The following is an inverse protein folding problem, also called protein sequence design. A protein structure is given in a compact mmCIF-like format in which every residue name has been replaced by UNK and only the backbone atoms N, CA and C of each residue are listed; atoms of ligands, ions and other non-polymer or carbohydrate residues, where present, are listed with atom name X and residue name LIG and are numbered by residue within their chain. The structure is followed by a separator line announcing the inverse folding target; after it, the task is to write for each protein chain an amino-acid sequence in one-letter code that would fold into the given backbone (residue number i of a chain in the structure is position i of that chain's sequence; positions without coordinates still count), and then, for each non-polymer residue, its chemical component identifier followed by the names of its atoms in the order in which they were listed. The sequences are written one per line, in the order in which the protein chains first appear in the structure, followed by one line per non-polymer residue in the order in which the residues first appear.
data_IF_928349643096
#
_entry.id   IF_928349643096
#
_cell.length_a   1.000
_cell.length_b   1.000
_cell.length_c   1.000
_cell.angle_alpha   90.00
_cell.angle_beta   90.00
_cell.angle_gamma   90.00
#
_symmetry.space_group_name_H-M   'P 1'
#
loop_
_entity.id
_entity.type
_entity.pdbx_description
1 polymer ?
#
# COMPACT_ATOMS: atom_id res chain seq x y z
N UNK A 1 5.44 25.13 -6.55
CA UNK A 1 4.50 25.75 -7.34
C UNK A 1 3.14 24.84 -6.07
N UNK A 2 2.03 26.02 -5.89
CA UNK A 2 1.44 25.00 -4.87
C UNK A 2 0.42 24.03 -5.45
N UNK A 3 0.02 22.86 -4.99
CA UNK A 3 -0.31 21.54 -5.99
C UNK A 3 -1.80 21.95 -6.04
N UNK A 4 -2.07 21.72 -7.04
CA UNK A 4 -3.54 22.10 -7.98
C UNK A 4 -4.24 20.57 -8.34
N UNK A 5 -5.08 21.05 -7.39
CA UNK A 5 -6.18 19.34 -7.36
C UNK A 5 -6.63 19.16 -8.45
N UNK A 6 -6.76 17.75 -9.08
CA UNK A 6 -8.03 17.44 -10.28
C UNK A 6 -8.71 17.66 -10.41
N UNK A 7 -9.37 17.86 -11.67
CA UNK A 7 -10.79 18.54 -11.68
C UNK A 7 -11.81 16.86 -11.12
N UNK A 8 -12.15 17.22 -9.73
CA UNK A 8 -13.78 16.30 -9.49
C UNK A 8 -14.78 17.27 -9.61
N UNK A 9 -15.78 16.31 -9.56
CA UNK A 9 -17.09 16.71 -9.87
C UNK A 9 -17.88 17.36 -8.47
N UNK A 10 -18.72 18.29 -8.04
CA UNK A 10 -19.37 18.86 -7.08
C UNK A 10 -20.12 17.32 -5.77
N UNK A 11 -20.48 16.42 -6.63
CA UNK A 11 -20.91 14.96 -6.01
C UNK A 11 -19.85 14.00 -5.62
N UNK A 12 -18.81 14.16 -6.06
CA UNK A 12 -17.26 13.49 -5.65
C UNK A 12 -16.82 14.14 -4.43
N UNK A 13 -17.10 15.95 -4.44
CA UNK A 13 -16.51 16.58 -3.71
C UNK A 13 -17.28 16.56 -2.54
N UNK A 14 -18.64 16.55 -2.49
CA UNK A 14 -19.78 16.22 -1.34
C UNK A 14 -19.15 15.11 -0.65
N UNK A 15 -18.90 13.68 -1.44
CA UNK A 15 -18.99 12.40 -0.65
C UNK A 15 -17.57 12.43 0.08
N UNK A 16 -16.48 13.30 -0.42
CA UNK A 16 -15.03 12.90 0.13
C UNK A 16 -15.31 13.57 1.43
N UNK A 17 -15.71 14.69 1.46
CA UNK A 17 -16.15 15.59 2.39
C UNK A 17 -17.31 14.88 3.63
N UNK A 18 -17.89 14.51 3.08
CA UNK A 18 -18.87 13.36 4.12
C UNK A 18 -18.18 12.13 4.88
N UNK A 19 -17.71 11.21 3.32
CA UNK A 19 -16.45 10.25 4.38
C UNK A 19 -15.58 11.05 5.52
N UNK A 20 -14.76 11.76 5.16
CA UNK A 20 -14.20 12.54 6.29
C UNK A 20 -14.45 13.06 7.68
N UNK A 21 -16.09 13.46 7.39
CA UNK A 21 -17.05 13.59 8.90
C UNK A 21 -16.84 12.58 9.46
N UNK A 22 -17.60 11.27 8.63
CA UNK A 22 -18.00 10.01 8.97
C UNK A 22 -17.20 9.58 9.88
N UNK A 23 -15.55 9.67 8.97
CA UNK A 23 -14.42 8.73 9.73
C UNK A 23 -14.17 9.19 10.91
N UNK A 24 -14.39 10.55 10.87
CA UNK A 24 -13.85 11.56 12.50
C UNK A 24 -14.62 10.72 13.98
N UNK A 25 -15.72 10.12 13.48
CA UNK A 25 -16.83 9.64 14.06
C UNK A 25 -16.78 7.87 14.52
N UNK A 26 -16.68 7.13 13.47
CA UNK A 26 -16.42 6.18 13.47
C UNK A 26 -15.18 5.06 13.37
N UNK A 27 -14.45 6.00 12.90
CA UNK A 27 -12.99 5.24 12.67
C UNK A 27 -12.55 4.84 13.81
N UNK A 28 -12.62 3.82 14.14
CA UNK A 28 -12.03 2.73 15.45
C UNK A 28 -10.52 2.50 15.43
N UNK A 29 -9.71 2.47 14.00
CA UNK A 29 -8.27 2.17 13.79
C UNK A 29 -7.34 2.80 15.15
N UNK A 30 -7.45 3.51 15.79
CA UNK A 30 -6.43 4.00 16.78
C UNK A 30 -6.44 3.25 17.86
N UNK A 31 -7.78 2.71 18.19
CA UNK A 31 -8.40 1.70 19.03
C UNK A 31 -7.94 0.55 19.22
N UNK A 32 -7.73 -0.10 18.22
CA UNK A 32 -7.69 -1.38 17.46
C UNK A 32 -6.17 -1.45 17.20
N UNK A 33 -5.31 -0.84 17.22
CA UNK A 33 -4.06 -0.72 16.40
C UNK A 33 -3.12 -1.31 17.61
N UNK A 34 -3.57 -1.04 18.87
CA UNK A 34 -2.89 -1.18 20.01
C UNK A 34 -3.49 -2.52 20.52
N UNK A 35 -4.08 -3.22 19.80
CA UNK A 35 -4.89 -4.52 20.51
C UNK A 35 -4.52 -5.69 19.33
N UNK A 36 -4.08 -7.07 20.09
CA UNK A 36 -3.88 -8.50 19.23
C UNK A 36 -5.58 -8.43 18.89
N UNK A 37 -4.81 -8.80 17.11
CA UNK A 37 -5.55 -8.91 16.13
C UNK A 37 -6.51 -10.62 16.55
N UNK A 38 -7.65 -10.55 16.34
CA UNK A 38 -8.40 -11.71 16.67
C UNK A 38 -9.66 -12.03 15.45
N UNK A 39 -9.59 -11.29 14.68
CA UNK A 39 -10.31 -11.10 13.44
C UNK A 39 -9.80 -11.73 12.10
N UNK A 40 -9.30 -13.12 12.07
CA UNK A 40 -8.44 -13.69 10.98
C UNK A 40 -10.03 -14.48 10.29
N UNK A 41 -11.21 -14.64 10.63
CA UNK A 41 -12.06 -14.47 9.91
C UNK A 41 -12.95 -13.54 8.61
N UNK A 42 -12.46 -12.68 8.87
CA UNK A 42 -12.82 -11.53 7.75
C UNK A 42 -11.54 -11.39 6.81
N UNK A 43 -10.62 -12.15 6.75
CA UNK A 43 -9.91 -12.33 5.71
C UNK A 43 -10.13 -12.97 4.58
N UNK A 44 -11.07 -12.64 3.52
CA UNK A 44 -11.20 -13.33 2.43
C UNK A 44 -11.51 -12.24 0.88
N UNK A 45 -11.38 -13.28 -0.02
CA UNK A 45 -11.17 -12.72 -1.24
C UNK A 45 -12.77 -12.31 -1.74
N UNK A 46 -13.86 -12.41 -0.92
CA UNK A 46 -15.32 -11.56 -1.46
C UNK A 46 -15.29 -11.69 -2.90
N UNK A 47 -14.46 -12.83 -3.63
CA UNK A 47 -15.48 -12.43 -5.21
C UNK A 47 -17.06 -12.27 -5.58
N UNK A 48 -17.69 -13.12 -4.99
CA UNK A 48 -19.07 -13.15 -5.29
C UNK A 48 -20.34 -12.42 -3.99
N UNK A 49 -19.13 -11.59 -3.25
CA UNK A 49 -20.32 -10.81 -2.37
C UNK A 49 -21.12 -9.94 -2.67
N UNK A 50 -21.92 -9.43 -1.76
CA UNK A 50 -22.84 -8.02 -2.49
C UNK A 50 -22.25 -6.64 -1.97
N UNK A 51 -22.10 -6.76 -0.44
CA UNK A 51 -21.76 -5.79 0.41
C UNK A 51 -20.44 -5.48 0.02
N UNK A 52 -19.36 -6.07 0.23
CA UNK A 52 -18.24 -5.59 0.16
C UNK A 52 -18.12 -5.55 -1.46
N UNK A 53 -17.59 -4.67 -2.39
CA UNK A 53 -17.29 -4.77 -3.80
C UNK A 53 -15.84 -5.21 -3.88
N UNK A 54 -14.74 -4.77 -3.26
CA UNK A 54 -14.13 -5.33 -3.34
C UNK A 54 -12.73 -5.31 -2.43
N UNK A 55 -11.43 -6.06 -2.66
CA UNK A 55 -10.41 -6.50 -1.26
C UNK A 55 -9.37 -6.07 -2.03
N UNK A 56 -8.11 -6.18 -0.81
CA UNK A 56 -7.04 -5.89 -0.84
C UNK A 56 -6.35 -6.97 -0.16
N UNK A 57 -4.97 -7.38 -0.99
CA UNK A 57 -3.72 -8.09 0.18
C UNK A 57 -2.42 -7.50 -0.58
N UNK A 58 -2.03 -7.06 0.22
CA UNK A 58 -0.93 -6.39 0.25
C UNK A 58 0.54 -6.81 1.28
N UNK A 59 1.67 -7.98 0.48
CA UNK A 59 2.45 -8.10 1.21
C UNK A 59 4.16 -7.84 0.78
N UNK A 60 4.57 -6.94 1.90
CA UNK A 60 5.95 -6.37 1.51
C UNK A 60 6.28 -6.69 1.95
N UNK A 61 7.93 -6.67 1.65
CA UNK A 61 9.40 -7.04 2.26
C UNK A 61 9.95 -5.89 1.87
N UNK A 62 10.05 -5.04 2.98
CA UNK A 62 10.63 -3.47 2.98
C UNK A 62 12.91 -3.71 2.98
N UNK A 63 12.68 -4.76 3.11
CA UNK A 63 14.42 -5.09 3.19
C UNK A 63 14.57 -6.08 2.98
N UNK A 64 14.83 -6.50 1.56
CA UNK A 64 15.45 -7.76 0.88
C UNK A 64 17.30 -7.32 0.70
N UNK A 65 18.33 -8.22 0.59
CA UNK A 65 19.08 -8.25 -0.32
C UNK A 65 19.71 -7.63 -0.67
N UNK A 66 20.61 -6.96 -1.54
CA UNK A 66 21.00 -6.41 -2.96
C UNK A 66 20.91 -8.18 -3.70
N UNK A 67 20.44 -7.51 -5.39
CA UNK A 67 20.23 -6.48 -5.56
C UNK A 67 18.70 -6.08 -5.53
N UNK A 68 18.07 -7.17 -4.89
CA UNK A 68 16.31 -6.53 -4.65
C UNK A 68 15.98 -5.71 -3.72
N UNK A 69 16.40 -4.92 -2.44
CA UNK A 69 16.71 -4.08 -1.90
C UNK A 69 14.85 -4.35 -1.23
N UNK A 70 14.06 -4.68 -2.11
CA UNK A 70 12.23 -4.58 -1.48
C UNK A 70 11.91 -5.52 -2.69
N UNK A 71 10.61 -6.44 -2.16
CA UNK A 71 9.45 -6.50 -2.99
C UNK A 71 8.39 -6.54 -2.22
N UNK A 72 7.13 -5.62 -3.76
CA UNK A 72 6.19 -5.79 -2.94
C UNK A 72 5.03 -6.72 -3.73
N UNK A 73 4.30 -7.21 -3.01
CA UNK A 73 2.97 -8.29 -3.78
C UNK A 73 1.46 -7.26 -3.33
N UNK A 74 1.26 -6.70 -4.55
CA UNK A 74 -0.36 -5.98 -4.11
C UNK A 74 -1.03 -6.73 -5.53
N UNK A 75 -2.41 -7.12 -4.58
CA UNK A 75 -3.29 -7.78 -4.95
C UNK A 75 -4.75 -6.74 -5.28
N UNK A 76 -5.37 -6.36 -5.94
CA UNK A 76 -6.75 -5.86 -5.51
C UNK A 76 -7.81 -6.95 -6.73
N UNK A 77 -9.02 -7.15 -5.89
CA UNK A 77 -9.99 -7.63 -6.03
C UNK A 77 -10.71 -7.44 -6.19
N UNK A 78 -11.78 -7.01 -7.20
CA UNK A 78 -12.43 -5.79 -7.87
C UNK A 78 -11.80 -4.31 -7.75
N UNK A 79 -12.49 -3.46 -8.57
CA UNK A 79 -12.08 -2.37 -7.91
C UNK A 79 -12.22 -1.27 -7.19
N UNK A 80 -11.67 -0.39 -6.43
CA UNK A 80 -12.46 0.79 -5.77
C UNK A 80 -13.09 1.57 -6.21
N UNK A 81 -12.85 2.17 -6.90
CA UNK A 81 -13.80 3.28 -7.52
C UNK A 81 -12.36 4.28 -6.64
N UNK A 82 -11.54 4.88 -6.64
CA UNK A 82 -10.73 5.55 -6.07
C UNK A 82 -9.80 6.25 -6.88
N UNK A 83 -9.79 7.49 -7.31
CA UNK A 83 -8.79 7.59 -7.86
C UNK A 83 -7.34 7.88 -8.13
N UNK A 84 -6.64 7.81 -6.79
CA UNK A 84 -5.85 7.10 -6.39
C UNK A 84 -5.30 5.82 -6.86
N UNK A 85 -6.13 4.62 -7.18
CA UNK A 85 -6.15 3.22 -7.29
C UNK A 85 -6.71 2.53 -8.68
N UNK A 86 -7.48 3.20 -8.82
CA UNK A 86 -8.02 2.54 -10.17
C UNK A 86 -7.44 2.73 -11.17
N UNK A 87 -6.70 1.41 -11.87
CA UNK A 87 -6.49 1.38 -12.98
C UNK A 87 -7.46 1.02 -14.49
N UNK A 88 -7.82 2.04 -14.78
CA UNK A 88 -9.07 1.90 -15.38
C UNK A 88 -8.53 1.18 -17.29
N UNK A 89 -7.22 1.76 -17.27
CA UNK A 89 -7.00 1.35 -18.61
C UNK A 89 -6.87 0.12 -19.11
N UNK A 90 -6.38 -0.94 -17.93
CA UNK A 90 -6.14 -2.36 -18.11
C UNK A 90 -7.59 -3.21 -17.52
N UNK A 91 -8.55 -2.67 -17.49
CA UNK A 91 -9.92 -3.26 -16.64
C UNK A 91 -10.96 -2.75 -18.04
N UNK A 92 -11.13 -4.34 -18.22
CA UNK A 92 -11.92 -4.50 -19.70
C UNK A 92 -13.03 -4.28 -19.86
N UNK A 93 -13.37 -5.66 -18.64
CA UNK A 93 -15.04 -5.71 -18.53
C UNK A 93 -15.67 -4.86 -17.29
N UNK A 94 -16.26 -5.89 -16.27
CA UNK A 94 -16.96 -5.93 -14.97
C UNK A 94 -15.99 -5.85 -14.46
N UNK A 95 -16.00 -4.50 -13.69
CA UNK A 95 -14.94 -3.91 -12.43
C UNK A 95 -14.87 -4.60 -10.90
N UNK A 96 -16.23 -5.49 -10.87
CA UNK A 96 -15.96 -6.37 -9.93
C UNK A 96 -15.23 -8.02 -9.89
N UNK A 97 -15.46 -8.18 -11.59
CA UNK A 97 -14.65 -9.37 -11.95
C UNK A 97 -13.63 -9.77 -12.82
N UNK A 98 -12.29 -8.51 -12.35
CA UNK A 98 -11.43 -8.19 -11.99
C UNK A 98 -10.23 -8.63 -11.12
N UNK A 99 -9.40 -8.66 -11.07
CA UNK A 99 -8.19 -8.84 -10.01
C UNK A 99 -6.92 -8.14 -10.70
N UNK A 100 -6.72 -7.24 -10.22
CA UNK A 100 -4.95 -6.82 -10.32
C UNK A 100 -3.88 -7.01 -9.46
N UNK A 101 -2.52 -7.11 -10.18
CA UNK A 101 -1.66 -7.89 -9.73
C UNK A 101 -0.32 -6.48 -9.74
N UNK A 102 -0.17 -6.27 -8.91
CA UNK A 102 1.37 -5.44 -8.97
C UNK A 102 2.25 -5.81 -8.03
N UNK A 103 3.26 -5.86 -9.02
CA UNK A 103 4.68 -6.71 -8.04
C UNK A 103 6.31 -5.96 -8.79
N UNK A 104 6.69 -5.07 -7.40
CA UNK A 104 8.42 -4.57 -8.31
C UNK A 104 9.36 -4.81 -7.27
N UNK A 105 10.41 -5.10 -7.51
CA UNK A 105 11.56 -5.17 -7.41
C UNK A 105 12.54 -4.36 -7.50
N UNK A 106 13.77 -3.86 -6.52
CA UNK A 106 15.12 -2.97 -7.51
C UNK A 106 15.52 -3.50 -8.22
N UNK A 107 15.81 -5.04 -8.45
CA UNK A 107 16.72 -5.56 -9.39
C UNK A 107 16.44 -5.42 -10.56
N UNK A 108 14.68 -5.14 -10.82
CA UNK A 108 14.01 -5.51 -12.16
C UNK A 108 13.50 -4.17 -12.88
N UNK A 109 14.20 -3.92 -14.29
CA UNK A 109 13.81 -3.01 -14.66
C UNK A 109 12.42 -2.33 -14.98
N UNK A 110 11.40 -3.26 -15.19
CA UNK A 110 9.78 -3.20 -15.41
C UNK A 110 9.41 -3.99 -13.98
N UNK A 111 8.14 -3.17 -13.79
CA UNK A 111 7.61 -3.68 -12.79
C UNK A 111 6.23 -4.49 -13.33
N UNK A 112 6.07 -5.70 -12.79
CA UNK A 112 4.50 -6.48 -13.08
C UNK A 112 3.26 -5.58 -12.57
N UNK A 113 2.81 -5.06 -13.81
CA UNK A 113 1.08 -4.70 -13.50
C UNK A 113 0.54 -5.22 -14.62
N UNK A 114 -0.59 -5.98 -13.90
CA UNK A 114 -1.40 -6.56 -14.70
C UNK A 114 -2.93 -7.53 -14.43
N UNK A 115 -3.73 -6.77 -15.16
CA UNK A 115 -5.91 -7.19 -14.86
C UNK A 115 -5.71 -9.14 -15.23
N UNK A 116 -6.68 -9.65 -14.37
CA UNK A 116 -7.17 -10.44 -15.08
C UNK A 116 -8.63 -10.91 -14.36
N UNK A 117 -9.29 -11.38 -15.42
CA UNK A 117 -10.71 -12.04 -15.10
C UNK A 117 -11.03 -12.75 -14.21
N UNK A 118 -11.98 -12.89 -13.75
CA UNK A 118 -12.21 -13.34 -12.71
C UNK A 118 -13.72 -14.66 -13.12
N UNK A 119 -14.25 -15.99 -13.21
CA UNK A 119 -12.82 -16.93 -13.02
C UNK A 119 -11.68 -17.12 -13.93
N UNK A 120 -12.29 -16.39 -15.14
CA UNK A 120 -11.42 -16.96 -16.12
C UNK A 120 -9.65 -16.92 -16.24
N UNK A 121 -8.74 -16.26 -15.72
CA UNK A 121 -7.38 -16.29 -15.14
C UNK A 121 -7.32 -16.20 -13.94
N UNK A 122 -8.34 -16.86 -13.21
CA UNK A 122 -7.66 -16.82 -11.96
C UNK A 122 -8.09 -18.51 -10.96
N UNK A 123 -7.38 -18.46 -9.99
CA UNK A 123 -8.05 -19.49 -9.25
C UNK A 123 -8.51 -18.81 -7.87
N UNK A 124 -9.28 -18.44 -7.19
CA UNK A 124 -9.55 -17.79 -5.85
C UNK A 124 -10.45 -19.09 -5.38
N UNK A 125 -10.10 -19.61 -4.11
CA UNK A 125 -11.53 -20.19 -3.26
C UNK A 125 -11.88 -19.13 -2.24
N UNK A 126 -13.00 -19.33 -1.74
CA UNK A 126 -13.99 -18.29 -1.08
C UNK A 126 -13.59 -17.98 -0.01
N UNK A 127 -13.12 -19.21 0.89
CA UNK A 127 -12.51 -19.10 2.10
C UNK A 127 -11.17 -18.27 2.06
N UNK A 128 -10.67 -18.17 1.05
CA UNK A 128 -9.02 -17.54 0.99
C UNK A 128 -7.81 -18.37 1.15
N UNK A 129 -8.05 -19.50 1.08
CA UNK A 129 -6.90 -20.60 0.75
C UNK A 129 -6.14 -20.84 -0.21
N UNK A 130 -6.58 -20.19 -1.68
CA UNK A 130 -6.01 -20.22 -2.33
C UNK A 130 -6.27 -19.13 -3.19
N UNK A 131 -4.96 -18.19 -3.51
CA UNK A 131 -5.37 -16.91 -4.67
C UNK A 131 -4.24 -17.11 -5.34
N UNK A 132 -4.61 -17.64 -6.81
CA UNK A 132 -4.01 -17.62 -8.08
C UNK A 132 -4.07 -16.21 -8.98
N UNK A 133 -3.64 -15.72 -9.59
CA UNK A 133 -3.54 -14.82 -10.60
C UNK A 133 -2.63 -15.54 -11.38
N UNK A 134 -3.19 -15.83 -12.92
CA UNK A 134 -2.58 -16.38 -14.22
C UNK A 134 -1.51 -17.59 -13.62
N UNK A 135 -0.08 -17.15 -13.97
CA UNK A 135 0.60 -18.15 -13.58
C UNK A 135 1.56 -17.12 -12.45
N UNK A 136 1.81 -15.95 -12.63
CA UNK A 136 2.85 -15.02 -11.77
C UNK A 136 2.90 -14.93 -10.10
N UNK A 137 1.62 -15.18 -9.99
CA UNK A 137 1.40 -15.58 -8.34
C UNK A 137 0.59 -16.29 -7.65
N UNK A 138 0.78 -17.06 -6.73
CA UNK A 138 0.26 -17.83 -5.67
C UNK A 138 -0.04 -17.67 -4.25
N UNK A 139 -0.50 -17.31 -3.37
CA UNK A 139 -0.98 -17.19 -2.13
C UNK A 139 -1.88 -18.41 -1.58
N UNK A 140 -1.05 -19.14 -0.68
CA UNK A 140 -1.48 -20.45 -0.37
C UNK A 140 -1.67 -20.24 1.29
N UNK A 141 -2.81 -21.17 1.96
CA UNK A 141 -3.30 -21.26 3.55
C UNK A 141 -3.54 -20.11 3.89
N UNK A 142 -3.61 -19.81 5.17
CA UNK A 142 -4.63 -19.40 5.99
C UNK A 142 -3.61 -18.78 7.47
N UNK A 143 -4.74 -17.30 7.67
CA UNK A 143 -3.69 -16.68 8.94
C UNK A 143 -3.26 -18.34 9.73
N UNK A 144 -2.44 -18.15 10.62
CA UNK A 144 -1.29 -17.49 10.74
C UNK A 144 -0.41 -17.76 9.61
N UNK A 145 -0.50 -18.54 9.32
CA UNK A 145 0.73 -19.36 8.48
C UNK A 145 0.02 -19.05 6.85
N UNK A 146 0.45 -18.87 6.07
CA UNK A 146 0.74 -18.70 4.29
C UNK A 146 2.16 -18.99 3.58
N UNK A 147 1.90 -19.40 2.39
CA UNK A 147 3.32 -20.10 1.81
C UNK A 147 2.53 -18.98 0.23
N UNK A 148 3.79 -17.89 -0.48
CA UNK A 148 4.01 -17.46 -1.42
C UNK A 148 4.76 -17.90 -2.22
N UNK A 149 4.32 -18.12 -3.32
CA UNK A 149 5.24 -18.16 -4.91
C UNK A 149 4.98 -17.23 -5.68
N UNK A 150 5.73 -16.81 -6.34
CA UNK A 150 5.48 -15.93 -8.11
C UNK A 150 6.47 -16.01 -9.07
N UNK A 151 6.45 -16.32 -9.85
CA UNK A 151 7.39 -15.89 -11.17
C UNK A 151 6.53 -14.92 -12.01
N UNK A 152 7.64 -13.85 -12.54
CA UNK A 152 7.99 -13.19 -13.78
C UNK A 152 8.78 -12.56 -14.17
N UNK A 153 9.63 -11.89 -15.59
CA UNK A 153 10.50 -11.60 -16.18
C UNK A 153 11.73 -12.47 -15.56
N UNK A 154 11.90 -13.37 -15.41
CA UNK A 154 13.47 -14.11 -14.68
C UNK A 154 13.48 -14.45 -13.54
N UNK A 155 12.49 -13.85 -12.55
CA UNK A 155 12.20 -13.38 -11.17
C UNK A 155 11.51 -14.39 -10.57
N UNK A 156 12.14 -15.30 -9.79
CA UNK A 156 10.93 -16.33 -9.03
C UNK A 156 11.60 -15.49 -7.28
N UNK A 157 10.07 -16.00 -6.51
CA UNK A 157 10.28 -15.87 -5.09
C UNK A 157 9.46 -17.30 -4.77
N UNK A 158 9.97 -17.25 -3.22
CA UNK A 158 8.77 -18.68 -3.11
C UNK A 158 9.16 -18.62 -1.15
N UNK A 159 8.26 -17.86 -0.32
CA UNK A 159 8.08 -17.48 0.59
C UNK A 159 6.96 -18.09 1.49
N UNK A 160 8.09 -18.83 2.75
CA UNK A 160 6.71 -19.08 4.14
C UNK A 160 6.55 -17.78 4.93
N UNK A 161 5.52 -17.89 5.54
CA UNK A 161 5.06 -16.47 6.07
C UNK A 161 4.17 -16.65 7.11
N UNK A 162 4.49 -16.42 8.47
CA UNK A 162 4.29 -16.48 9.87
C UNK A 162 3.84 -14.79 10.07
N UNK A 163 2.26 -14.92 10.36
CA UNK A 163 1.84 -13.59 10.90
C UNK A 163 1.42 -13.67 12.13
N UNK A 164 1.73 -12.38 12.81
CA UNK A 164 1.76 -12.23 14.30
C UNK A 164 0.49 -11.73 14.56
N UNK A 165 0.11 -11.78 15.65
CA UNK A 165 -1.25 -11.02 15.85
C UNK A 165 -1.60 -9.53 16.29
N UNK A 166 -0.02 -8.92 15.81
CA UNK A 166 -0.08 -7.12 16.35
C UNK A 166 -0.08 -6.19 14.60
N UNK A 167 -1.01 -6.01 14.86
CA UNK A 167 -1.51 -5.53 14.05
C UNK A 167 -1.78 -3.52 14.07
N UNK A 168 -1.64 -2.90 12.73
CA UNK A 168 -2.56 -1.67 12.74
C UNK A 168 -3.05 -1.44 11.80
N UNK A 169 -4.41 -1.63 12.18
CA UNK A 169 -5.11 -0.58 11.48
C UNK A 169 -5.37 0.92 10.67
N UNK A 170 -5.39 1.06 9.81
CA UNK A 170 -5.31 1.96 9.27
C UNK A 170 -6.51 2.95 8.94
N UNK A 171 -7.71 1.90 8.62
CA UNK A 171 -8.99 2.73 8.80
C UNK A 171 -10.35 1.35 9.23
N UNK A 172 -11.21 1.67 10.42
CA UNK A 172 -11.74 0.38 10.82
C UNK A 172 -12.87 1.23 11.46
N UNK A 173 -14.01 0.95 9.87
CA UNK A 173 -15.69 1.25 10.10
C UNK A 173 -16.29 0.44 9.58
N UNK A 174 -17.64 0.61 9.74
CA UNK A 174 -18.57 -0.55 9.06
C UNK A 174 -18.50 -1.32 7.85
N UNK A 175 -18.00 -0.10 6.98
CA UNK A 175 -18.06 -0.39 5.66
C UNK A 175 -16.32 -0.49 4.78
N UNK A 176 -15.21 -0.01 6.01
CA UNK A 176 -14.66 -0.77 5.01
C UNK A 176 -13.52 -0.78 6.46
N UNK A 177 -12.99 -2.02 6.09
CA UNK A 177 -11.80 -2.58 6.99
C UNK A 177 -10.13 -2.55 6.21
N UNK A 178 -9.32 -1.69 6.90
CA UNK A 178 -8.14 -1.64 6.30
C UNK A 178 -6.99 -1.82 7.34
N UNK A 179 -6.31 -3.20 7.55
CA UNK A 179 -5.27 -3.16 8.25
C UNK A 179 -3.89 -3.71 7.72
N UNK A 180 -2.93 -4.27 8.74
CA UNK A 180 -1.38 -4.75 8.40
C UNK A 180 -1.13 -5.39 9.91
N UNK A 181 -0.69 -6.41 9.35
CA UNK A 181 -0.07 -7.15 10.38
C UNK A 181 1.43 -7.41 10.26
N UNK A 182 2.27 -7.21 11.33
CA UNK A 182 4.01 -7.54 11.39
C UNK A 182 3.95 -9.63 11.09
N UNK A 183 4.24 -9.69 10.32
CA UNK A 183 5.01 -11.38 9.86
C UNK A 183 6.46 -11.32 10.01
N UNK A 184 6.92 -12.32 9.88
CA UNK A 184 8.23 -13.02 9.66
C UNK A 184 8.25 -13.65 8.17
N UNK A 185 8.96 -13.62 7.62
CA UNK A 185 9.54 -14.49 6.20
C UNK A 185 10.75 -15.10 6.48
N UNK A 186 10.39 -16.50 5.29
CA UNK A 186 11.59 -17.27 5.35
C UNK A 186 11.53 -17.98 3.82
N UNK A 187 12.39 -17.83 3.13
CA UNK A 187 12.83 -18.95 1.66
C UNK A 187 13.80 -18.18 1.02
N UNK A 188 13.16 -18.07 -0.80
CA UNK A 188 14.59 -17.49 -1.02
C UNK A 188 13.92 -16.47 -2.64
N UNK A 189 14.82 -15.74 -3.01
CA UNK A 189 14.28 -14.96 -4.60
C UNK A 189 15.66 -15.54 -5.07
N UNK A 190 15.25 -15.49 -6.62
CA UNK A 190 16.03 -15.94 -7.91
C UNK A 190 15.91 -15.40 -8.70
N UNK A 191 16.99 -14.69 -9.18
CA UNK A 191 16.94 -13.51 -10.00
C UNK A 191 18.62 -13.72 -11.26
N UNK A 192 18.36 -13.93 -12.23
CA UNK A 192 20.00 -14.04 -13.22
C UNK A 192 20.62 -15.20 -12.61
N UNK A 193 20.14 -16.33 -12.73
CA UNK A 193 20.26 -17.49 -12.09
C UNK A 193 20.99 -17.70 -10.70
N UNK A 194 21.39 -16.48 -10.16
CA UNK A 194 21.43 -16.11 -8.43
C UNK A 194 20.47 -16.47 -7.55
N UNK A 195 20.61 -17.49 -6.98
CA UNK A 195 19.45 -17.97 -5.96
C UNK A 195 20.04 -17.37 -4.52
N UNK A 196 19.23 -16.32 -3.75
CA UNK A 196 18.99 -15.71 -2.38
C UNK A 196 18.46 -16.24 -1.61
N UNK A 197 18.61 -16.93 -0.60
CA UNK A 197 18.21 -16.91 0.43
C UNK A 197 17.57 -15.94 1.71
N UNK A 198 16.61 -15.57 1.89
CA UNK A 198 16.09 -14.54 2.69
C UNK A 198 15.41 -15.06 4.08
N UNK A 199 15.21 -13.82 4.75
CA UNK A 199 14.41 -13.66 6.21
C UNK A 199 14.34 -12.68 6.55
N UNK A 200 13.09 -12.11 7.52
CA UNK A 200 13.14 -11.16 8.46
C UNK A 200 11.98 -11.08 8.68
N UNK A 201 11.62 -9.64 8.79
CA UNK A 201 10.16 -8.94 9.04
C UNK A 201 9.30 -8.21 7.51
N UNK A 202 8.63 -8.79 7.66
CA UNK A 202 7.49 -8.60 6.18
C UNK A 202 6.04 -7.89 6.95
N UNK A 203 5.27 -7.76 6.21
CA UNK A 203 3.83 -7.23 6.19
C UNK A 203 3.07 -7.72 5.56
N UNK A 204 1.73 -8.47 6.13
CA UNK A 204 0.89 -8.70 5.75
C UNK A 204 -0.37 -8.11 5.66
N UNK A 205 -0.93 -7.44 4.65
CA UNK A 205 -2.18 -6.31 4.58
C UNK A 205 -3.28 -7.14 3.91
N UNK A 206 -4.36 -6.60 4.52
CA UNK A 206 -6.24 -7.07 4.00
C UNK A 206 -6.83 -5.62 4.44
N UNK A 207 -7.31 -5.87 3.04
CA UNK A 207 -9.00 -4.60 3.02
C UNK A 207 -10.13 -5.09 2.44
N UNK A 208 -10.70 -4.56 3.01
CA UNK A 208 -12.15 -5.09 2.19
C UNK A 208 -13.08 -3.46 2.34
N UNK A 209 -13.65 -3.79 1.56
CA UNK A 209 -14.55 -1.95 1.29
C UNK A 209 -15.98 -2.10 0.84
N UNK A 210 -16.75 -1.54 1.13
CA UNK A 210 -18.39 -1.07 0.46
C UNK A 210 -17.76 0.18 -0.76
N UNK A 211 -17.37 -0.58 -1.97
CA UNK A 211 -17.08 0.68 -3.03
C UNK A 211 -18.73 1.03 -4.16
N UNK A 212 -18.32 1.88 -4.74
CA UNK A 212 -19.36 2.24 -5.80
C UNK A 212 -19.52 1.47 -6.49
N UNK A 213 -19.12 0.10 -7.21
CA UNK A 213 -18.80 -1.02 -7.54
C UNK A 213 -20.33 -1.84 -7.27
N UNK A 214 -20.33 -1.77 -5.74
CA UNK A 214 -21.54 -2.54 -5.20
C UNK A 214 -22.72 -2.43 -5.48
N UNK A 215 -23.27 -1.21 -6.42
CA UNK A 215 -23.95 -0.55 -7.36
C UNK A 215 -24.26 -0.88 -8.36
N UNK A 216 -22.70 -0.66 -9.55
CA UNK A 216 -22.66 -0.24 -10.68
C UNK A 216 -21.73 -1.47 -10.82
N UNK A 217 -21.88 -2.30 -12.11
CA UNK A 217 -20.84 -3.25 -13.29
C UNK A 217 -20.05 -2.17 -14.40
N UNK A 218 -19.95 -0.85 -14.28
CA UNK A 218 -19.35 -0.02 -15.17
C UNK A 218 -17.97 0.60 -14.54
N UNK A 219 -17.25 0.72 -15.55
CA UNK A 219 -16.26 1.70 -14.40
C UNK A 219 -16.80 3.33 -14.67
N UNK A 220 -16.06 3.73 -13.69
CA UNK A 220 -16.78 5.35 -12.94
C UNK A 220 -15.52 6.43 -13.79
N UNK A 221 -16.41 7.43 -14.47
CA UNK A 221 -15.01 8.39 -14.94
C UNK A 221 -14.17 9.14 -13.78
N UNK A 222 -13.45 9.38 -13.88
CA UNK A 222 -12.32 10.13 -13.12
C UNK A 222 -12.99 10.89 -12.19
N UNK A 223 -13.79 12.23 -12.97
CA UNK A 223 -14.52 13.12 -12.13
C UNK A 223 -15.42 13.28 -10.68
N UNK A 224 -16.00 11.73 -11.29
CA UNK A 224 -16.87 10.59 -10.05
C UNK A 224 -16.59 10.00 -9.30
N UNK A 225 -14.99 9.47 -9.09
CA UNK A 225 -14.67 8.75 -8.22
C UNK A 225 -14.37 9.36 -7.09
N UNK A 226 -14.11 8.48 -5.87
CA UNK A 226 -13.54 9.39 -4.80
C UNK A 226 -12.05 10.12 -4.91
N UNK A 227 -12.57 11.12 -4.68
CA UNK A 227 -11.05 12.11 -4.57
C UNK A 227 -10.08 11.52 -3.78
N UNK A 228 -9.51 10.74 -3.79
CA UNK A 228 -8.32 10.58 -2.99
C UNK A 228 -7.18 10.81 -4.12
N UNK A 229 -6.57 11.85 -3.51
CA UNK A 229 -5.81 11.94 -4.84
C UNK A 229 -4.22 12.64 -4.00
N UNK A 230 -3.95 11.90 -3.11
CA UNK A 230 -2.76 11.99 -2.12
C UNK A 230 -2.89 10.67 -1.38
N UNK A 231 -1.50 9.91 -1.62
CA UNK A 231 -1.24 8.54 -0.92
C UNK A 231 0.35 8.56 -0.28
N UNK A 232 0.26 8.29 0.92
CA UNK A 232 2.29 7.95 0.89
C UNK A 232 2.01 6.72 2.09
N UNK A 233 2.83 6.03 1.60
CA UNK A 233 3.14 4.58 2.53
C UNK A 233 4.20 3.95 2.79
N UNK A 234 4.87 3.97 3.96
CA UNK A 234 6.18 3.83 3.87
C UNK A 234 6.46 2.40 5.08
N UNK A 235 7.44 1.78 4.90
CA UNK A 235 7.91 0.44 5.58
C UNK A 235 9.00 0.02 5.84
N UNK A 236 9.67 0.65 7.25
CA UNK A 236 11.03 0.37 8.04
C UNK A 236 11.27 -0.81 9.01
N UNK A 237 11.78 -1.70 8.73
CA UNK A 237 12.68 -2.42 9.63
C UNK A 237 13.81 -1.89 10.10
N UNK A 238 12.98 -1.50 11.57
CA UNK A 238 14.29 -1.30 12.16
C UNK A 238 15.25 -1.50 12.65
N UNK A 239 14.57 -3.18 13.10
CA UNK A 239 15.68 -3.92 13.32
C UNK A 239 15.21 -5.23 13.33
N UNK A 240 15.52 -6.65 13.76
CA UNK A 240 15.20 -7.81 13.82
C UNK A 240 13.92 -7.75 14.35
N UNK A 241 13.26 -7.24 15.19
CA UNK A 241 11.89 -7.22 15.80
C UNK A 241 11.08 -6.25 16.12
N UNK A 242 11.33 -5.04 15.24
CA UNK A 242 10.49 -3.56 15.28
C UNK A 242 10.38 -3.12 13.92
N UNK A 243 9.11 -2.63 13.53
CA UNK A 243 8.80 -1.94 12.53
C UNK A 243 7.90 -0.96 12.73
N UNK A 244 8.34 0.00 11.81
CA UNK A 244 7.38 1.11 11.61
C UNK A 244 6.65 0.92 10.25
N UNK A 245 5.32 1.96 10.64
CA UNK A 245 4.79 2.26 9.31
C UNK A 245 4.37 3.56 9.39
N UNK A 246 4.51 4.22 8.53
CA UNK A 246 3.82 5.43 8.21
C UNK A 246 3.22 5.76 7.12
N UNK A 247 2.08 6.55 7.16
CA UNK A 247 0.94 6.71 6.44
C UNK A 247 0.50 8.43 6.29
N UNK A 248 0.72 8.28 5.44
CA UNK A 248 -0.38 9.89 5.13
C UNK A 248 -1.63 9.76 3.69
N UNK A 249 -2.54 10.14 3.39
CA UNK A 249 -3.56 9.99 2.59
C UNK A 249 -4.47 11.10 2.79
N UNK A 250 -4.97 11.90 1.62
CA UNK A 250 -5.82 12.95 1.44
C UNK A 250 -6.79 12.76 0.68
N UNK A 251 -8.04 13.40 1.06
CA UNK A 251 -8.62 12.87 0.04
C UNK A 251 -9.73 14.94 -0.18
N UNK A 252 -9.49 14.89 -1.65
CA UNK A 252 -9.82 16.42 -1.75
C UNK A 252 -9.08 17.29 -1.65
N UNK A 253 -7.86 16.94 -1.21
CA UNK A 253 -6.64 18.10 -0.82
C UNK A 253 -6.75 17.96 0.68
N UNK A 254 -7.43 17.21 1.31
CA UNK A 254 -7.53 17.70 2.93
C UNK A 254 -7.13 16.18 3.70
N UNK A 255 -6.28 16.29 4.58
CA UNK A 255 -6.04 15.23 5.27
C UNK A 255 -7.11 14.24 5.87
N UNK A 256 -7.04 12.52 5.08
CA UNK A 256 -7.94 11.51 5.89
C UNK A 256 -7.07 10.70 6.80
N UNK A 257 -6.12 10.58 7.19
CA UNK A 257 -4.61 9.86 7.51
C UNK A 257 -3.53 10.36 7.67
N UNK A 258 -3.05 10.42 8.93
CA UNK A 258 -1.65 10.68 9.01
C UNK A 258 -1.57 10.01 10.35
N UNK A 259 -0.37 9.09 9.90
CA UNK A 259 0.23 8.00 11.26
C UNK A 259 0.91 7.48 11.05
N UNK A 260 2.37 7.45 12.30
CA UNK A 260 3.28 6.49 12.37
C UNK A 260 2.20 5.50 13.40
N UNK A 261 2.83 4.10 12.98
CA UNK A 261 2.59 2.96 14.15
C UNK A 261 4.03 2.01 14.25
N UNK A 262 4.21 1.89 15.25
CA UNK A 262 5.24 1.00 15.47
C UNK A 262 4.83 -0.53 15.86
N UNK A 263 5.35 -1.44 15.46
CA UNK A 263 5.48 -3.14 15.75
C UNK A 263 6.46 -3.10 16.61
N UNK A 264 6.31 -4.09 17.39
CA UNK A 264 6.83 -4.86 17.91
C UNK A 264 6.69 -6.23 18.45
N UNK A 265 7.60 -7.50 17.84
CA UNK A 265 7.84 -8.87 18.37
C UNK A 265 7.36 -9.45 19.83
N UNK A 266 7.88 -7.93 20.34
CA UNK A 266 7.98 -8.61 22.28
C UNK A 266 7.31 -7.67 22.49
N UNK A 267 6.86 -6.43 21.97
CA UNK A 267 5.57 -5.66 23.60
C UNK A 267 4.34 -4.87 21.95
N UNK A 268 3.30 -4.36 23.05
CA UNK A 268 2.26 -4.11 22.41
C UNK A 268 2.91 -2.78 21.31
N UNK A 269 1.66 -2.69 20.40
CA UNK A 269 1.89 -1.51 19.32
C UNK A 269 1.60 -0.54 19.77
N UNK A 270 2.46 0.34 19.00
CA UNK A 270 1.90 2.28 19.16
C UNK A 270 1.81 2.77 18.01
N UNK A 271 1.13 3.93 18.47
CA UNK A 271 0.16 4.79 16.87
C UNK A 271 0.53 6.06 17.85
N UNK A 272 1.02 6.60 16.69
CA UNK A 272 0.93 8.06 16.96
C UNK A 272 0.30 9.06 15.92
N UNK A 273 -0.57 10.18 15.71
CA UNK A 273 -1.44 10.85 15.11
C UNK A 273 -0.61 12.11 14.73
N UNK A 274 0.58 12.67 16.08
CA UNK A 274 0.98 14.48 15.65
C UNK A 274 2.45 13.92 14.72
N UNK A 275 1.71 13.75 13.66
CA UNK A 275 2.81 13.44 12.30
C UNK A 275 3.22 14.41 11.37
N UNK A 276 4.37 14.72 10.88
CA UNK A 276 4.63 15.53 9.91
C UNK A 276 5.66 14.90 8.73
N UNK A 277 5.40 14.76 7.72
CA UNK A 277 6.15 14.32 5.94
C UNK A 277 6.18 15.92 5.31
N UNK A 278 7.51 16.09 5.39
CA UNK A 278 7.72 16.75 4.31
C UNK A 278 8.62 16.40 3.50
N UNK A 279 8.21 16.49 2.12
CA UNK A 279 8.98 16.67 0.67
C UNK A 279 9.93 17.76 0.56
N UNK A 280 11.52 17.15 0.80
CA UNK A 280 12.38 18.62 0.60
C UNK A 280 12.53 19.23 -0.60
N UNK A 281 12.60 17.77 -1.85
CA UNK A 281 12.83 17.91 -2.77
C UNK A 281 12.13 17.02 -4.04
N UNK A 282 11.59 17.48 -5.02
CA UNK A 282 11.41 15.88 -5.95
C UNK A 282 12.31 15.89 -7.38
N UNK A 283 12.34 14.67 -7.57
CA UNK A 283 13.15 14.41 -8.36
C UNK A 283 13.28 14.93 -9.75
N UNK A 284 14.30 14.79 -10.70
CA UNK A 284 14.39 15.90 -11.69
C UNK A 284 13.71 15.78 -12.73
N UNK A 285 13.83 14.17 -13.25
CA UNK A 285 13.11 13.56 -14.41
C UNK A 285 11.65 13.38 -14.05
N UNK A 286 10.99 13.40 -15.21
CA UNK A 286 9.75 13.51 -15.28
C UNK A 286 9.24 12.40 -15.58
N UNK A 287 8.08 12.01 -14.08
CA UNK A 287 7.32 10.57 -14.18
C UNK A 287 6.49 10.25 -15.06
N UNK A 288 6.05 9.65 -15.83
CA UNK A 288 5.04 9.96 -16.80
C UNK A 288 4.43 8.30 -16.81
N UNK A 289 3.24 7.95 -16.45
CA UNK A 289 2.25 7.25 -15.96
C UNK A 289 2.27 6.14 -17.86
N UNK A 290 1.99 4.45 -18.06
CA UNK A 290 1.98 4.31 -18.87
C UNK A 290 0.06 5.06 -20.00
N UNK A 291 -0.20 6.15 -19.09
CA UNK A 291 -1.53 6.73 -19.43
C UNK A 291 -0.89 8.46 -19.98
N UNK A 292 -0.18 8.72 -19.45
CA UNK A 292 0.59 10.01 -20.34
C UNK A 292 0.64 10.74 -19.00
N UNK A 293 -0.33 10.58 -17.84
CA UNK A 293 -0.40 11.45 -16.27
C UNK A 293 1.04 11.58 -16.01
N UNK A 294 1.54 12.76 -15.60
CA UNK A 294 2.84 13.28 -15.13
C UNK A 294 2.52 13.15 -13.45
N UNK A 295 3.39 13.10 -12.69
CA UNK A 295 3.54 12.98 -11.29
C UNK A 295 4.71 13.36 -10.54
N UNK A 296 4.75 14.12 -9.87
CA UNK A 296 5.89 14.70 -9.64
C UNK A 296 6.61 13.46 -8.17
N UNK A 297 7.71 12.84 -8.31
CA UNK A 297 8.09 12.10 -7.10
C UNK A 297 9.20 12.67 -6.27
N UNK A 298 9.00 12.53 -5.27
CA UNK A 298 10.09 12.53 -3.93
C UNK A 298 11.46 12.42 -4.30
N UNK A 299 12.24 13.06 -4.07
CA UNK A 299 14.18 12.50 -3.68
C UNK A 299 13.96 12.78 -2.83
N UNK A 300 13.67 13.98 -2.20
CA UNK A 300 14.57 13.93 -0.87
C UNK A 300 12.88 14.27 0.58
N UNK A 301 13.03 13.50 1.51
CA UNK A 301 11.98 13.65 2.34
C UNK A 301 11.93 13.22 4.21
N UNK A 302 11.19 13.84 4.49
CA UNK A 302 11.47 13.79 6.40
C UNK A 302 10.58 13.65 6.71
N UNK A 303 10.18 12.80 7.73
CA UNK A 303 9.20 12.75 8.70
C UNK A 303 9.54 12.49 10.33
N UNK A 304 8.61 13.06 10.90
CA UNK A 304 9.00 13.26 12.31
C UNK A 304 7.27 13.12 13.08
N UNK A 305 7.75 12.75 13.93
CA UNK A 305 6.56 11.71 15.01
C UNK A 305 6.47 12.57 16.37
N UNK A 306 5.62 12.51 16.75
CA UNK A 306 5.81 13.18 18.62
C UNK A 306 4.23 12.61 19.41
N UNK A 307 5.13 12.43 20.88
CA UNK A 307 4.10 11.76 21.70
C UNK A 307 2.92 13.01 22.05
N UNK A 308 2.01 12.47 22.65
CA UNK A 308 0.65 13.79 22.98
C UNK A 308 1.32 14.86 24.31
N UNK A 309 3.03 14.49 25.10
CA UNK A 309 3.89 15.32 25.45
C UNK A 309 4.73 15.89 24.78
N UNK A 310 4.63 16.37 23.23
CA UNK A 310 5.31 16.87 22.24
C UNK A 310 6.33 16.48 22.14
N UNK A 311 7.28 15.12 22.52
CA UNK A 311 8.43 14.88 22.43
C UNK A 311 8.57 14.21 21.33
N UNK A 312 9.78 14.64 21.06
CA UNK A 312 9.79 13.62 19.20
C UNK A 312 10.39 12.46 19.62
N UNK A 313 9.07 11.72 18.79
CA UNK A 313 9.71 9.72 19.10
C UNK A 313 10.59 9.22 17.73
N UNK A 314 10.12 10.03 16.54
CA UNK A 314 10.79 9.72 15.37
C UNK A 314 11.14 11.03 14.71
N UNK A 315 12.23 10.89 14.05
CA UNK A 315 12.80 12.48 12.91
C UNK A 315 13.91 11.50 12.48
N UNK A 316 13.47 11.45 10.88
CA UNK A 316 14.46 11.46 10.12
C UNK A 316 14.41 11.66 8.65
N UNK A 317 15.68 11.84 8.30
CA UNK A 317 15.97 12.51 7.02
C UNK A 317 15.96 11.50 5.62
N UNK A 318 15.05 11.61 4.68
CA UNK A 318 15.46 9.95 3.43
C UNK A 318 15.60 10.40 2.43
N UNK A 319 16.34 9.50 1.30
CA UNK A 319 16.92 9.74 0.21
C UNK A 319 16.49 8.56 -0.96
N UNK A 320 15.70 8.99 -1.77
CA UNK A 320 14.97 8.14 -3.14
C UNK A 320 16.35 7.56 -3.72
N UNK A 321 17.00 6.19 -3.42
CA UNK A 321 18.30 5.60 -3.81
C UNK A 321 17.82 4.55 -4.74
N UNK A 322 16.51 3.99 -5.13
CA UNK A 322 16.07 3.35 -6.12
C UNK A 322 15.08 3.77 -7.34
N UNK A 323 14.90 3.43 -8.36
CA UNK A 323 13.81 3.71 -9.03
C UNK A 323 12.51 3.45 -8.74
N UNK A 324 11.75 4.76 -9.48
CA UNK A 324 10.54 4.22 -8.75
C UNK A 324 9.96 3.56 -10.12
N UNK A 325 9.17 2.72 -9.56
CA UNK A 325 8.22 1.27 -10.25
C UNK A 325 6.93 1.59 -10.17
N UNK A 326 6.29 1.94 -11.43
CA UNK A 326 4.92 2.40 -11.72
C UNK A 326 3.63 1.41 -11.81
N UNK A 327 3.16 1.30 -10.97
CA UNK A 327 2.02 0.19 -10.60
C UNK A 327 0.81 0.36 -9.18
N UNK A 328 1.50 0.80 -8.51
CA UNK A 328 0.63 0.99 -7.21
C UNK A 328 -0.30 1.67 -7.29
N UNK A 329 -1.37 1.20 -7.86
CA UNK A 329 -2.70 2.21 -8.41
C UNK A 329 -2.02 3.26 -9.51
N UNK A 330 -2.23 4.45 -9.96
CA UNK A 330 -1.92 5.52 -10.60
C UNK A 330 -0.68 6.26 -10.05
N UNK A 331 0.17 5.34 -8.89
CA UNK A 331 1.21 5.42 -8.39
C UNK A 331 2.32 4.99 -8.54
N UNK A 332 3.84 5.12 -7.45
CA UNK A 332 4.67 4.05 -7.98
C UNK A 332 5.21 3.91 -6.79
N UNK A 333 5.97 1.99 -6.54
CA UNK A 333 6.68 2.15 -5.65
C UNK A 333 8.33 2.03 -5.86
N UNK A 334 8.80 2.36 -4.18
CA UNK A 334 10.36 2.00 -4.43
C UNK A 334 10.65 2.06 -3.31
N UNK A 335 12.22 2.58 -2.88
CA UNK A 335 12.84 2.13 -1.27
C UNK A 335 14.13 3.42 -1.66
N UNK A 336 13.85 3.86 -0.51
CA UNK A 336 14.88 4.99 -0.05
C UNK A 336 16.17 4.49 1.23
N UNK A 337 17.17 5.45 1.72
CA UNK A 337 18.02 5.43 2.57
C UNK A 337 17.38 6.07 3.48
N UNK A 338 17.31 6.25 4.63
CA UNK A 338 17.39 7.29 5.83
C UNK A 338 18.39 7.33 6.71
N UNK A 339 18.64 8.38 7.85
CA UNK A 339 19.23 8.54 8.65
C UNK A 339 18.26 9.51 9.58
N UNK A 340 18.37 9.52 11.06
CA UNK A 340 17.64 10.31 11.89
C UNK A 340 17.60 9.92 13.25
N UNK A 341 16.35 9.66 14.17
CA UNK A 341 16.63 9.60 15.63
C UNK A 341 15.13 8.59 16.15
N UNK A 342 15.26 7.68 16.40
CA UNK A 342 14.03 6.89 17.17
C UNK A 342 13.99 6.70 19.01
N UNK A 343 13.33 7.36 19.37
CA UNK A 343 13.22 7.92 21.04
C UNK A 343 14.68 8.33 21.50
N UNK A 344 15.26 8.89 20.71
CA UNK A 344 16.44 9.51 21.23
C UNK A 344 17.84 9.18 20.74
N UNK A 345 17.64 8.08 20.40
CA UNK A 345 18.87 7.19 19.86
C UNK A 345 19.19 7.32 18.01
N UNK A 346 20.43 7.51 17.96
CA UNK A 346 20.69 7.54 16.21
C UNK A 346 20.16 5.98 15.35
N UNK A 347 19.37 6.24 14.58
CA UNK A 347 19.42 5.14 13.65
C UNK A 347 19.50 5.49 12.46
N UNK A 348 19.89 4.66 11.49
CA UNK A 348 19.84 4.34 10.01
C UNK A 348 19.25 3.02 9.04
N UNK A 349 19.18 3.03 8.22
CA UNK A 349 18.68 2.37 7.50
C UNK A 349 17.95 2.62 6.22
N UNK A 350 17.26 1.30 5.44
CA UNK A 350 16.41 1.39 4.18
C UNK A 350 15.27 1.29 4.53
N UNK A 351 14.10 2.01 3.71
CA UNK A 351 12.70 1.67 3.66
C UNK A 351 12.26 1.77 2.29
N UNK A 352 10.68 0.75 2.46
CA UNK A 352 10.11 0.83 1.09
C UNK A 352 8.95 2.16 1.41
N UNK A 353 8.73 2.59 0.04
CA UNK A 353 7.70 3.38 -0.12
C UNK A 353 6.70 3.15 -1.06
N UNK A 354 5.72 3.80 -1.19
CA UNK A 354 4.46 3.62 -2.19
C UNK A 354 4.25 5.29 -1.69
N UNK A 355 3.56 5.47 -3.28
CA UNK A 355 3.99 7.00 -2.77
C UNK A 355 2.78 7.25 -4.35
N UNK A 356 1.94 8.07 -4.48
CA UNK A 356 0.59 8.76 -5.67
C UNK A 356 0.48 10.19 -4.88
N UNK A 357 0.54 11.03 -6.20
CA UNK A 357 0.63 12.32 -5.90
C UNK A 357 -0.51 13.02 -7.14
N UNK A 358 -1.50 12.75 -7.08
CA UNK A 358 -2.59 12.99 -8.27
C UNK A 358 -2.74 14.51 -8.20
N UNK A 359 -2.21 15.34 -9.10
CA UNK A 359 -2.32 16.44 -9.28
C UNK A 359 -2.87 17.50 -10.76
N UNK A 360 -3.50 18.28 -10.81
CA UNK A 360 -4.29 18.87 -12.04
C UNK A 360 -2.58 18.73 -13.49
N UNK A 361 -3.13 18.46 -14.56
CA UNK A 361 -2.01 17.79 -15.46
C UNK A 361 -1.78 19.25 -16.22
N UNK A 362 -2.78 20.24 -16.53
CA UNK A 362 -2.63 21.48 -16.61
C UNK A 362 -1.57 22.40 -15.68
N UNK A 363 -1.19 21.60 -14.60
CA UNK A 363 0.11 22.48 -13.90
C UNK A 363 0.96 21.82 -14.41
N UNK A 364 1.20 21.05 -14.99
CA UNK A 364 2.50 20.65 -15.58
C UNK A 364 3.12 21.42 -17.04
N UNK A 365 2.16 21.80 -17.71
CA UNK A 365 2.57 22.73 -18.94
C UNK A 365 2.69 24.10 -18.93
N UNK A 366 2.53 24.42 -17.63
CA UNK A 366 3.74 25.81 -17.21
C UNK A 366 4.76 25.38 -16.57
N UNK A 367 5.29 24.13 -16.50
CA UNK A 367 6.70 24.32 -16.30
C UNK A 367 7.58 23.98 -16.90
#
# INVERSE_FOLDING_TARGET
MKKQLPKISTTSKALGKSLLLAQGVLDQAKKYSTLPFTQAHIIRPRVDEKYYSWTHYGIFFPLLPEPHRYLNIMILIGTPGALAFDHDDIITENPRKTATFFSSTAALKQALLKAYIIPEDTKINKDGTLIELGQEISIQGKFPHIHINGHYDGFDFDFDIDITSHVSWFIKTPIYDHFSLLAKFKGFLSYQAERIESQGLCTYEYARAVGPHSITNKLIPDVYKLPLDFFTYQIINLNETTQLLLTKADIAGQTAAYTLHIRHLDQPAEIYTDVSFDIISHQVDDFVSPTGHKMRLPKYFSWIARNEAKQIILNIQAEIDCPFRYGHGRGYASSYIFTGHYFGNEVQGRGYIEYIDIENQHAFEDE
#
